data_IF_558107415714
#
_entry.id   IF_558107415714
#
_cell.length_a   1.000
_cell.length_b   1.000
_cell.length_c   1.000
_cell.angle_alpha   90.00
_cell.angle_beta   90.00
_cell.angle_gamma   90.00
#
_symmetry.space_group_name_H-M   'P 1'
#
loop_
_entity.id
_entity.type
_entity.pdbx_description
1 polymer ?
#
# COMPACT_ATOMS: atom_id res chain seq x y z
N UNK A 1 -0.61 3.04 -5.77
CA UNK A 1 -0.76 4.50 -5.90
C UNK A 1 -1.46 4.84 -7.16
N UNK A 2 -2.48 5.51 -7.57
CA UNK A 2 -2.94 6.24 -9.20
C UNK A 2 -2.92 7.31 -9.03
N UNK A 3 -3.02 8.06 -10.58
CA UNK A 3 -2.81 10.01 -10.55
C UNK A 3 -2.17 10.12 -9.92
N UNK A 4 -3.20 11.31 -9.43
CA UNK A 4 -2.55 12.83 -8.50
C UNK A 4 -1.81 12.24 -7.59
N UNK A 5 -1.68 10.74 -6.55
CA UNK A 5 -1.00 10.12 -5.32
C UNK A 5 0.65 10.30 -6.21
N UNK A 6 0.65 10.27 -7.20
CA UNK A 6 2.33 10.03 -7.62
C UNK A 6 3.04 11.39 -8.19
N UNK A 7 1.91 12.18 -8.74
CA UNK A 7 2.72 13.70 -8.31
C UNK A 7 2.41 14.46 -6.99
N UNK A 8 1.79 14.06 -6.12
CA UNK A 8 1.68 14.71 -4.76
C UNK A 8 2.87 14.21 -3.74
N UNK A 9 3.21 12.74 -4.11
CA UNK A 9 4.60 11.98 -3.94
C UNK A 9 5.50 12.62 -4.07
N UNK A 10 5.82 12.59 -5.63
CA UNK A 10 6.69 13.70 -5.93
C UNK A 10 7.50 15.07 -5.13
N UNK A 11 5.80 15.86 -5.20
CA UNK A 11 5.60 17.21 -4.42
C UNK A 11 6.40 17.15 -3.31
N UNK A 12 6.15 16.00 -2.62
CA UNK A 12 6.40 15.81 -1.11
C UNK A 12 8.05 15.17 -1.30
N UNK A 13 9.01 15.07 -2.07
CA UNK A 13 10.10 15.15 -1.74
C UNK A 13 10.66 14.01 -2.73
N UNK A 14 9.58 12.89 -2.93
CA UNK A 14 9.89 11.35 -3.34
C UNK A 14 10.14 11.24 -4.33
N UNK A 15 10.83 11.72 -5.17
CA UNK A 15 11.51 11.99 -6.47
C UNK A 15 11.17 10.36 -7.38
N UNK A 16 11.35 10.21 -8.61
CA UNK A 16 11.42 9.31 -9.77
C UNK A 16 12.34 8.24 -9.36
N UNK A 17 13.62 8.80 -8.94
CA UNK A 17 14.70 7.62 -8.33
C UNK A 17 14.24 6.57 -6.85
N UNK A 18 13.46 7.57 -6.18
CA UNK A 18 13.43 6.86 -4.91
C UNK A 18 12.15 6.04 -5.40
N UNK A 19 11.15 6.59 -6.09
CA UNK A 19 10.25 5.84 -6.51
C UNK A 19 10.35 4.24 -6.87
N UNK A 20 11.40 4.44 -7.56
CA UNK A 20 12.00 3.44 -8.49
C UNK A 20 12.48 2.29 -7.57
N UNK A 21 12.69 2.70 -6.49
CA UNK A 21 13.36 2.30 -5.30
C UNK A 21 12.81 1.00 -4.31
N UNK A 22 11.32 1.66 -4.45
CA UNK A 22 10.38 1.30 -3.26
C UNK A 22 9.32 0.62 -3.99
N UNK A 23 9.30 0.82 -5.37
CA UNK A 23 7.60 -0.45 -6.48
C UNK A 23 8.03 -0.10 -7.63
N UNK A 24 7.37 -0.05 -8.20
CA UNK A 24 7.56 -1.13 -9.98
C UNK A 24 5.89 -0.53 -10.52
N UNK A 25 5.76 0.15 -11.82
CA UNK A 25 4.68 0.37 -12.40
C UNK A 25 3.94 -0.38 -12.71
N UNK A 26 2.60 -0.66 -12.51
CA UNK A 26 1.67 -1.73 -12.58
C UNK A 26 1.19 -1.49 -14.14
N UNK A 27 1.77 -2.77 -14.67
CA UNK A 27 1.67 -2.54 -16.57
C UNK A 27 0.23 -3.02 -17.00
N UNK A 28 -1.00 -3.48 -16.33
CA UNK A 28 -1.94 -3.69 -16.16
C UNK A 28 -2.87 -4.74 -15.28
N UNK A 29 -4.54 -4.69 -15.67
CA UNK A 29 -4.88 -5.71 -14.32
C UNK A 29 -5.69 -6.54 -15.78
N UNK A 30 -5.69 -7.59 -15.07
CA UNK A 30 -6.48 -8.83 -15.81
C UNK A 30 -7.09 -9.48 -15.06
N UNK A 31 -8.64 -10.44 -15.56
CA UNK A 31 -9.61 -10.85 -15.27
C UNK A 31 -9.11 -12.25 -15.74
N UNK A 32 -9.50 -13.11 -14.60
CA UNK A 32 -9.39 -14.41 -14.74
C UNK A 32 -10.48 -15.45 -14.40
N UNK A 33 -10.74 -16.45 -15.07
CA UNK A 33 -12.06 -16.92 -14.98
C UNK A 33 -11.54 -18.05 -13.87
N UNK A 34 -10.49 -18.53 -13.51
CA UNK A 34 -9.79 -19.62 -12.88
C UNK A 34 -8.54 -19.14 -12.22
N UNK A 35 -7.64 -19.18 -12.79
CA UNK A 35 -6.26 -19.24 -12.02
C UNK A 35 -5.34 -18.03 -13.16
N UNK A 36 -4.19 -16.84 -12.53
CA UNK A 36 -3.80 -16.28 -13.25
C UNK A 36 -2.53 -16.51 -13.86
N UNK A 37 -2.50 -17.91 -14.22
CA UNK A 37 -1.42 -18.29 -15.42
C UNK A 37 -2.90 -18.68 -16.15
N UNK A 38 -4.15 -18.87 -16.54
CA UNK A 38 -4.85 -18.85 -17.35
C UNK A 38 -4.99 -17.93 -18.04
N UNK A 39 -5.43 -17.57 -19.74
CA UNK A 39 -5.41 -16.44 -20.25
C UNK A 39 -6.91 -15.83 -19.38
N UNK A 40 -6.04 -14.64 -19.77
CA UNK A 40 -7.21 -13.41 -19.25
C UNK A 40 -8.63 -13.35 -20.14
N UNK A 41 -9.47 -13.52 -19.49
CA UNK A 41 -11.22 -13.05 -20.56
C UNK A 41 -10.94 -11.82 -20.74
N UNK A 42 -10.32 -11.00 -19.57
CA UNK A 42 -10.83 -9.29 -20.00
C UNK A 42 -9.71 -8.81 -19.53
N UNK A 43 -8.84 -7.54 -20.27
CA UNK A 43 -7.53 -6.97 -19.69
C UNK A 43 -7.61 -5.18 -20.07
N UNK A 44 -6.95 -4.71 -18.93
CA UNK A 44 -6.67 -3.13 -19.34
C UNK A 44 -5.09 -3.05 -18.90
N UNK A 45 -4.80 -2.77 -19.76
CA UNK A 45 -4.10 -2.21 -20.61
C UNK A 45 -3.20 -0.82 -19.75
N UNK A 46 -2.06 -0.43 -18.63
CA UNK A 46 -1.92 0.44 -18.37
C UNK A 46 -0.10 1.02 -18.78
N UNK A 47 0.05 0.66 -19.77
CA UNK A 47 1.15 1.32 -20.86
C UNK A 47 0.48 2.51 -21.46
N UNK A 48 -0.64 2.59 -21.65
CA UNK A 48 -1.16 3.74 -22.30
C UNK A 48 -1.48 4.63 -21.23
N UNK A 49 -1.48 5.99 -21.94
CA UNK A 49 -1.73 6.84 -21.06
C UNK A 49 -3.33 7.43 -21.09
N UNK A 50 -4.25 6.52 -20.84
CA UNK A 50 -5.70 6.71 -21.09
C UNK A 50 -6.25 7.64 -20.50
N UNK A 51 -5.35 8.40 -19.79
CA UNK A 51 -5.56 9.75 -18.67
C UNK A 51 -5.17 11.06 -19.61
N UNK A 52 -4.45 10.80 -20.03
CA UNK A 52 -3.38 12.13 -20.84
C UNK A 52 -2.63 12.77 -19.13
N UNK A 53 -2.65 12.16 -18.68
CA UNK A 53 -1.73 12.63 -17.42
C UNK A 53 -0.12 12.46 -17.08
N UNK A 54 0.56 11.95 -18.18
CA UNK A 54 2.30 12.07 -18.59
C UNK A 54 2.64 11.16 -17.39
N UNK A 55 1.59 10.01 -16.73
CA UNK A 55 2.35 9.13 -15.45
C UNK A 55 1.99 8.18 -15.89
N UNK A 56 2.47 7.03 -14.91
CA UNK A 56 2.23 5.98 -15.29
C UNK A 56 1.00 5.72 -14.51
N UNK A 57 -0.38 5.65 -15.18
CA UNK A 57 -1.48 5.13 -14.46
C UNK A 57 -1.61 4.41 -13.30
N UNK A 58 -1.02 3.39 -13.02
CA UNK A 58 -0.61 2.46 -11.84
C UNK A 58 0.27 2.53 -11.27
N UNK A 59 1.10 2.56 -9.82
CA UNK A 59 2.26 2.21 -9.05
C UNK A 59 2.02 1.15 -8.33
N UNK A 60 2.72 0.55 -7.84
CA UNK A 60 2.35 -0.91 -6.73
C UNK A 60 3.96 -0.75 -5.93
N UNK A 61 3.83 -0.39 -4.35
CA UNK A 61 5.07 -0.38 -3.94
C UNK A 61 5.14 -0.69 -2.58
N UNK A 62 5.62 -0.42 -1.73
CA UNK A 62 6.04 -1.33 -0.20
C UNK A 62 5.85 0.36 0.45
N UNK A 63 4.64 0.43 1.02
CA UNK A 63 4.10 1.33 1.76
C UNK A 63 4.63 1.75 2.91
N UNK A 64 5.21 0.29 3.75
CA UNK A 64 6.25 1.14 5.01
C UNK A 64 7.36 1.62 4.58
N UNK A 65 8.03 1.57 3.67
CA UNK A 65 9.18 1.92 3.27
C UNK A 65 9.12 3.57 2.63
N UNK A 66 7.46 3.77 1.53
CA UNK A 66 7.25 5.52 1.69
C UNK A 66 7.29 5.83 2.74
N UNK A 67 6.25 5.50 3.66
CA UNK A 67 6.27 5.62 5.14
C UNK A 67 7.59 6.47 5.79
N UNK A 68 8.08 5.38 6.14
CA UNK A 68 9.60 5.76 6.22
C UNK A 68 10.21 7.11 5.61
N UNK A 69 10.32 6.97 4.19
CA UNK A 69 10.65 8.78 3.43
C UNK A 69 10.10 9.54 3.96
N UNK A 70 8.78 9.89 4.61
CA UNK A 70 7.56 10.90 4.63
C UNK A 70 8.51 11.12 6.26
N UNK A 71 8.78 9.98 7.27
CA UNK A 71 8.91 10.25 8.81
C UNK A 71 10.41 10.68 9.01
N UNK A 72 11.78 10.69 7.59
CA UNK A 72 12.45 10.74 7.70
C UNK A 72 12.59 12.78 7.06
N UNK A 73 11.68 12.86 6.21
CA UNK A 73 11.39 14.12 5.56
C UNK A 73 10.82 15.21 7.00
N UNK A 74 9.97 14.49 7.80
CA UNK A 74 9.58 15.33 8.97
C UNK A 74 10.63 15.52 10.11
N UNK A 75 11.44 14.38 10.36
CA UNK A 75 12.49 14.93 10.97
C UNK A 75 13.38 15.60 10.57
N UNK A 76 13.70 15.90 9.88
CA UNK A 76 15.04 16.75 9.10
C UNK A 76 14.27 18.52 8.78
N UNK A 77 13.21 18.69 9.58
CA UNK A 77 12.04 19.69 8.89
C UNK A 77 12.39 20.23 10.46
N UNK A 78 13.05 21.66 10.49
CA UNK A 78 12.96 22.84 11.51
C UNK A 78 11.81 23.11 12.32
N UNK A 79 10.59 22.91 11.14
CA UNK A 79 9.23 23.59 11.35
C UNK A 79 8.49 22.11 12.17
N UNK A 80 9.08 20.95 12.02
CA UNK A 80 8.03 19.80 12.28
C UNK A 80 8.44 19.19 13.54
N UNK A 81 8.14 18.22 14.58
CA UNK A 81 8.39 17.23 15.37
C UNK A 81 7.57 16.11 15.63
N UNK A 82 8.32 15.19 15.25
CA UNK A 82 7.63 13.39 15.22
C UNK A 82 7.66 12.91 16.89
N UNK A 83 7.06 12.56 17.02
CA UNK A 83 6.50 11.89 18.49
C UNK A 83 6.22 10.69 17.99
N UNK A 84 6.87 9.38 17.87
CA UNK A 84 6.56 8.50 17.86
C UNK A 84 5.91 7.74 18.84
N UNK A 85 5.37 6.14 18.61
CA UNK A 85 5.26 5.24 20.35
C UNK A 85 3.75 6.15 20.80
N UNK A 86 2.70 7.14 20.30
CA UNK A 86 2.14 7.74 21.29
C UNK A 86 0.26 7.70 20.66
N UNK A 87 -0.40 7.47 21.77
CA UNK A 87 -1.73 7.33 21.25
C UNK A 87 -2.76 8.00 21.89
N UNK A 88 -3.86 8.80 21.35
CA UNK A 88 -4.28 9.71 21.80
C UNK A 88 -5.40 9.51 22.17
N UNK A 89 -5.89 9.82 23.79
CA UNK A 89 -6.62 9.55 24.39
C UNK A 89 -7.99 10.09 25.09
N UNK A 90 -7.37 11.74 24.44
CA UNK A 90 -8.56 12.76 25.29
C UNK A 90 -8.38 13.84 24.13
N UNK A 91 -9.67 14.54 23.96
CA UNK A 91 -9.50 15.77 23.71
C UNK A 91 -10.90 16.80 24.68
N UNK A 92 -9.99 17.74 24.28
CA UNK A 92 -10.90 19.33 25.19
C UNK A 92 -10.61 20.43 24.04
N UNK A 93 -11.90 20.86 23.97
CA UNK A 93 -12.24 22.34 23.67
C UNK A 93 -11.29 23.33 24.70
N UNK A 94 -10.50 24.25 24.57
CA UNK A 94 -9.91 25.38 25.37
C UNK A 94 -10.02 26.75 24.65
N UNK A 95 -10.39 27.71 25.33
CA UNK A 95 -10.27 29.12 24.57
C UNK A 95 -9.10 29.24 23.97
N UNK A 96 -9.40 29.90 22.91
CA UNK A 96 -8.22 29.99 21.57
C UNK A 96 -7.81 28.26 20.72
N UNK A 97 -8.05 27.48 21.23
CA UNK A 97 -7.79 26.55 20.77
C UNK A 97 -8.54 24.67 21.44
N UNK A 98 -7.13 23.79 21.09
CA UNK A 98 -7.67 22.59 21.72
C UNK A 98 -6.40 21.86 21.98
N UNK A 99 -6.54 21.34 23.14
CA UNK A 99 -6.17 20.22 23.79
C UNK A 99 -6.15 19.14 23.47
N UNK A 100 -5.13 18.03 22.70
CA UNK A 100 -5.18 16.80 22.98
C UNK A 100 -4.12 15.83 24.14
N UNK A 101 -4.64 15.01 24.91
CA UNK A 101 -4.15 14.20 25.42
C UNK A 101 -3.84 12.86 25.40
N UNK A 102 -2.63 12.53 25.13
CA UNK A 102 -2.35 11.55 24.14
C UNK A 102 -1.14 10.70 25.76
N UNK A 103 -0.99 9.36 25.56
CA UNK A 103 -0.18 8.56 26.24
C UNK A 103 1.01 8.01 25.54
N UNK A 104 2.12 7.97 26.21
CA UNK A 104 3.18 7.17 25.43
C UNK A 104 3.32 5.98 26.01
N UNK A 105 4.99 5.61 25.50
CA UNK A 105 5.44 4.07 25.54
C UNK A 105 5.28 3.68 26.89
N UNK A 106 5.80 4.65 27.92
CA UNK A 106 6.28 4.50 29.32
C UNK A 106 4.73 4.50 29.98
N UNK A 107 4.02 4.47 29.45
CA UNK A 107 2.86 4.66 29.33
C UNK A 107 1.84 6.19 30.57
N UNK A 108 3.40 7.53 30.59
CA UNK A 108 3.17 8.80 31.19
C UNK A 108 2.11 9.01 29.90
N UNK A 109 0.87 9.64 30.44
CA UNK A 109 -0.08 11.03 30.34
C UNK A 109 0.45 11.90 30.16
N UNK A 110 0.51 12.91 28.83
CA UNK A 110 0.70 14.03 28.22
C UNK A 110 -0.32 14.88 27.49
N UNK A 111 -0.11 16.13 27.69
CA UNK A 111 -1.04 16.89 27.20
C UNK A 111 -0.22 17.78 26.06
N UNK A 112 -0.69 18.52 25.02
CA UNK A 112 -0.48 19.39 23.87
C UNK A 112 -1.53 20.27 23.44
N UNK A 113 -1.16 21.90 23.24
CA UNK A 113 -2.44 22.80 22.70
C UNK A 113 -1.98 23.25 22.05
N UNK A 114 -2.88 23.13 20.80
CA UNK A 114 -2.68 23.85 19.33
C UNK A 114 -3.96 24.88 18.97
N UNK A 115 -3.77 25.17 18.16
CA UNK A 115 -5.19 26.60 17.40
C UNK A 115 -6.06 25.04 16.35
N UNK A 116 -5.38 23.75 16.36
CA UNK A 116 -6.11 22.55 15.54
C UNK A 116 -5.53 21.89 15.89
N UNK A 117 -6.27 20.93 15.27
CA UNK A 117 -6.32 19.44 15.54
C UNK A 117 -6.52 18.90 14.66
N UNK A 118 -5.77 17.96 13.99
CA UNK A 118 -6.37 16.87 12.65
C UNK A 118 -5.94 15.53 12.73
N UNK A 119 -7.39 14.70 12.98
CA UNK A 119 -7.42 13.34 13.44
C UNK A 119 -6.92 12.64 12.01
N UNK A 120 -5.76 12.16 11.86
CA UNK A 120 -4.97 11.30 10.64
C UNK A 120 -5.20 9.98 11.33
N UNK A 121 -5.55 9.34 12.55
CA UNK A 121 -5.46 8.25 13.35
C UNK A 121 -6.15 6.95 12.37
N UNK A 122 -6.49 6.52 11.48
CA UNK A 122 -7.08 5.94 10.61
C UNK A 122 -8.44 5.31 10.92
N UNK A 123 -8.93 4.12 10.44
CA UNK A 123 -10.22 4.00 10.60
C UNK A 123 -10.49 3.66 12.56
N UNK A 124 -9.61 3.10 13.16
CA UNK A 124 -10.13 3.22 14.78
C UNK A 124 -10.01 4.28 15.85
N UNK A 125 -8.94 5.06 15.02
CA UNK A 125 -8.63 6.23 15.40
C UNK A 125 -9.44 7.20 16.58
N UNK A 126 -9.01 7.49 17.94
CA UNK A 126 -9.89 8.26 18.72
C UNK A 126 -10.24 9.69 18.26
N UNK A 127 -9.67 10.37 17.19
CA UNK A 127 -10.03 11.69 17.17
C UNK A 127 -11.76 11.45 16.64
N UNK A 128 -11.85 10.60 15.83
CA UNK A 128 -13.86 10.14 15.15
C UNK A 128 -14.19 9.99 16.38
N UNK A 129 -13.52 8.24 16.59
CA UNK A 129 -14.12 7.81 17.75
C UNK A 129 -14.64 8.07 18.96
N UNK A 130 -13.81 8.51 19.70
CA UNK A 130 -13.71 8.82 20.88
C UNK A 130 -14.27 10.18 21.00
N UNK A 131 -13.95 11.64 20.19
CA UNK A 131 -14.29 12.46 20.08
C UNK A 131 -15.69 13.66 19.50
N UNK A 132 -15.31 12.49 17.88
CA UNK A 132 -16.36 13.56 16.86
C UNK A 132 -17.55 12.80 16.45
N UNK A 133 -17.66 11.36 17.10
CA UNK A 133 -19.10 10.84 17.33
C UNK A 133 -19.77 11.20 18.37
N UNK A 134 -19.37 11.37 19.22
CA UNK A 134 -20.38 12.14 20.40
C UNK A 134 -20.68 13.53 20.01
N UNK A 135 -20.51 14.21 18.68
CA UNK A 135 -20.62 15.45 18.54
C UNK A 135 -21.56 15.16 17.30
N UNK A 136 -22.23 14.04 16.39
CA UNK A 136 -23.07 13.79 15.72
C UNK A 136 -21.78 13.48 14.46
N UNK A 137 -20.53 13.23 14.44
CA UNK A 137 -20.18 12.97 13.09
C UNK A 137 -19.64 11.58 13.11
N UNK A 138 -19.98 11.05 12.20
CA UNK A 138 -20.10 10.09 12.33
C UNK A 138 -19.72 9.01 10.73
N UNK A 139 -19.05 7.57 10.67
CA UNK A 139 -19.23 7.15 9.50
C UNK A 139 -20.49 6.53 9.09
N UNK A 140 -21.16 7.46 8.40
CA UNK A 140 -22.09 6.95 7.21
C UNK A 140 -22.00 5.20 6.71
N UNK A 141 -23.23 4.54 6.30
CA UNK A 141 -23.05 3.26 5.22
C UNK A 141 -22.76 3.58 4.20
N UNK A 142 -22.30 3.13 3.22
CA UNK A 142 -22.20 3.48 1.60
C UNK A 142 -23.28 3.07 0.92
N UNK A 143 -23.57 3.25 -0.16
CA UNK A 143 -24.38 2.95 -1.15
C UNK A 143 -24.67 1.05 -1.48
N UNK A 144 -23.12 0.81 -1.60
CA UNK A 144 -22.90 -0.54 -2.06
C UNK A 144 -22.30 -1.22 -0.22
N UNK A 145 -22.81 -1.90 -0.27
CA UNK A 145 -22.54 -3.03 0.72
C UNK A 145 -21.92 -4.27 0.54
N UNK A 146 -20.22 -3.69 0.33
CA UNK A 146 -19.70 -5.10 0.51
C UNK A 146 -18.88 -5.24 1.88
N UNK A 147 -19.18 -7.12 2.50
CA UNK A 147 -18.58 -7.94 3.26
C UNK A 147 -17.87 -8.87 2.73
N UNK A 148 -16.90 -8.91 2.90
CA UNK A 148 -16.21 -10.06 2.42
C UNK A 148 -14.47 -10.15 3.39
N UNK A 149 -14.41 -11.66 3.66
CA UNK A 149 -13.02 -11.60 4.85
C UNK A 149 -12.14 -12.02 3.30
N UNK A 150 -11.14 -11.11 3.09
CA UNK A 150 -9.86 -11.60 2.56
C UNK A 150 -8.42 -11.50 2.84
N UNK A 151 -7.92 -12.80 3.05
CA UNK A 151 -6.48 -13.21 3.42
C UNK A 151 -5.72 -12.86 2.20
N UNK A 152 -4.68 -11.83 2.99
CA UNK A 152 -3.63 -11.06 2.35
C UNK A 152 -2.48 -12.05 2.51
N UNK A 153 -1.30 -12.38 1.60
CA UNK A 153 -0.43 -13.03 1.81
C UNK A 153 0.91 -12.32 1.04
N UNK A 154 1.80 -11.35 1.28
CA UNK A 154 2.66 -10.95 0.87
C UNK A 154 4.47 -11.45 0.78
N UNK A 155 4.53 -12.08 -0.29
CA UNK A 155 5.40 -13.53 -0.48
C UNK A 155 7.00 -12.69 -0.69
N UNK A 156 8.29 -13.20 -0.17
CA UNK A 156 9.19 -12.90 -1.17
C UNK A 156 9.79 -14.45 -2.11
N UNK A 157 9.61 -14.30 -3.50
CA UNK A 157 9.67 -15.57 -3.65
C UNK A 157 11.52 -16.29 -4.11
N UNK A 158 11.28 -16.91 -3.61
CA UNK A 158 13.48 -17.55 -4.28
C UNK A 158 12.68 -18.26 -5.15
N UNK A 159 13.41 -17.70 -6.18
CA UNK A 159 13.32 -18.15 -7.49
C UNK A 159 14.13 -20.24 -7.69
N UNK A 160 13.46 -21.26 -7.84
CA UNK A 160 13.92 -22.32 -7.78
C UNK A 160 15.68 -22.55 -8.74
N UNK A 161 15.95 -23.28 -8.43
CA UNK A 161 17.55 -23.36 -9.34
C UNK A 161 17.86 -25.15 -9.66
N UNK A 162 18.63 -25.23 -10.38
CA UNK A 162 18.85 -26.90 -11.09
C UNK A 162 19.38 -27.47 -9.19
N UNK A 163 20.27 -26.44 -8.32
CA UNK A 163 20.23 -27.96 -7.55
C UNK A 163 19.43 -27.52 -6.10
N UNK A 164 18.02 -26.74 -5.72
CA UNK A 164 17.50 -26.78 -5.34
C UNK A 164 15.76 -27.32 -5.75
N UNK A 165 15.96 -27.56 -7.31
CA UNK A 165 15.02 -28.76 -7.85
C UNK A 165 15.27 -28.72 -9.02
N UNK A 166 16.37 -29.72 -8.83
CA UNK A 166 17.12 -30.34 -9.96
C UNK A 166 16.25 -31.23 -10.93
N UNK A 167 15.01 -31.76 -10.73
CA UNK A 167 14.25 -32.28 -11.82
C UNK A 167 13.00 -30.94 -12.27
N UNK A 168 13.51 -30.04 -12.24
CA UNK A 168 12.86 -29.26 -12.58
C UNK A 168 12.22 -29.29 -14.03
N UNK A 169 11.21 -29.67 -14.57
CA UNK A 169 11.26 -29.38 -16.37
C UNK A 169 11.97 -28.42 -16.95
N UNK A 170 11.69 -26.91 -16.94
CA UNK A 170 12.16 -26.06 -17.66
C UNK A 170 13.57 -25.81 -17.89
N UNK A 171 14.47 -26.75 -16.80
CA UNK A 171 15.82 -26.62 -16.92
C UNK A 171 16.46 -27.76 -18.23
N UNK A 172 15.37 -28.82 -18.39
CA UNK A 172 15.48 -29.18 -19.81
C UNK A 172 15.30 -28.80 -21.00
N UNK A 173 14.95 -27.65 -20.97
CA UNK A 173 14.32 -26.19 -22.07
C UNK A 173 15.45 -25.46 -22.13
N UNK A 174 16.28 -25.72 -21.53
CA UNK A 174 17.41 -24.72 -21.54
C UNK A 174 17.27 -22.74 -20.45
N UNK A 175 15.71 -23.00 -19.67
CA UNK A 175 15.83 -22.45 -18.83
C UNK A 175 16.86 -21.90 -17.78
N UNK A 176 16.87 -20.39 -17.89
CA UNK A 176 17.89 -20.10 -16.72
C UNK A 176 16.52 -19.22 -14.80
N UNK A 177 17.50 -19.72 -14.05
CA UNK A 177 16.27 -19.30 -12.63
C UNK A 177 15.66 -18.02 -12.98
N UNK A 178 16.67 -17.00 -13.41
CA UNK A 178 15.76 -15.68 -13.38
C UNK A 178 14.41 -15.36 -14.04
N UNK A 179 15.17 -16.32 -15.34
CA UNK A 179 13.91 -16.25 -16.50
C UNK A 179 12.53 -16.70 -15.98
N UNK A 180 12.42 -17.19 -15.03
CA UNK A 180 11.84 -18.49 -14.71
C UNK A 180 10.41 -16.97 -13.33
N UNK A 181 11.03 -16.17 -13.08
CA UNK A 181 10.14 -14.75 -12.58
C UNK A 181 9.20 -14.42 -13.58
N UNK A 182 9.47 -14.33 -15.01
CA UNK A 182 8.78 -13.88 -16.05
C UNK A 182 7.38 -14.70 -16.11
N UNK A 183 8.10 -16.12 -16.08
CA UNK A 183 7.48 -17.16 -16.95
C UNK A 183 6.26 -17.47 -15.44
N UNK A 184 6.18 -17.68 -14.60
CA UNK A 184 5.35 -18.26 -13.15
C UNK A 184 4.85 -17.03 -12.71
N UNK A 185 5.45 -15.65 -12.46
CA UNK A 185 4.69 -14.60 -11.81
C UNK A 185 4.24 -13.75 -12.64
N UNK A 186 3.62 -13.72 -13.37
CA UNK A 186 3.28 -12.40 -14.52
C UNK A 186 3.22 -11.49 -14.18
N UNK A 187 3.31 -9.95 -14.93
CA UNK A 187 3.63 -8.66 -14.83
C UNK A 187 2.11 -7.94 -14.73
N UNK A 188 1.23 -6.87 -13.90
CA UNK A 188 0.27 -6.79 -13.53
C UNK A 188 -0.32 -6.88 -12.42
N UNK A 189 -1.63 -7.27 -12.34
CA UNK A 189 -2.27 -7.43 -11.28
C UNK A 189 -3.57 -8.31 -11.63
N UNK A 190 -3.93 -9.55 -10.88
CA UNK A 190 -4.72 -10.25 -11.11
C UNK A 190 -5.90 -10.93 -10.64
N UNK A 191 -7.10 -10.37 -11.07
CA UNK A 191 -8.56 -10.62 -10.82
C UNK A 191 -8.73 -12.09 -10.93
N UNK A 192 -8.71 -13.00 -10.15
CA UNK A 192 -9.37 -14.37 -10.35
C UNK A 192 -10.46 -14.75 -9.70
N UNK A 193 -11.53 -15.34 -10.17
CA UNK A 193 -12.70 -15.86 -9.94
C UNK A 193 -13.02 -17.17 -9.86
N UNK A 194 -12.00 -17.84 -9.07
CA UNK A 194 -12.03 -19.07 -8.84
C UNK A 194 -13.38 -19.52 -7.67
N UNK A 195 -14.00 -20.24 -8.26
CA UNK A 195 -14.97 -20.92 -7.56
C UNK A 195 -14.79 -20.63 -5.68
N UNK A 196 -13.84 -21.63 -5.28
CA UNK A 196 -13.96 -21.67 -4.16
C UNK A 196 -12.45 -21.54 -3.57
N UNK A 197 -12.03 -20.23 -4.16
CA UNK A 197 -10.73 -19.37 -3.87
C UNK A 197 -10.66 -17.97 -5.14
N UNK A 198 -11.34 -17.21 -5.20
CA UNK A 198 -11.63 -15.37 -5.42
C UNK A 198 -9.94 -15.06 -5.02
N UNK A 199 -9.12 -14.64 -5.72
CA UNK A 199 -7.58 -14.42 -5.24
C UNK A 199 -7.55 -12.95 -6.26
N UNK A 200 -6.93 -11.98 -5.45
CA UNK A 200 -6.29 -10.83 -6.20
C UNK A 200 -4.95 -10.81 -5.78
N UNK A 201 -4.35 -10.41 -6.69
CA UNK A 201 -2.47 -11.29 -6.59
C UNK A 201 -1.90 -9.96 -7.92
N UNK A 202 -0.46 -10.18 -7.36
CA UNK A 202 0.10 -9.44 -8.37
C UNK A 202 1.50 -8.93 -7.51
N UNK A 203 2.08 -8.51 -8.37
CA UNK A 203 3.84 -7.89 -8.60
C UNK A 203 3.89 -7.04 -7.60
N UNK A 204 4.75 -6.74 -6.53
CA UNK A 204 4.51 -5.63 -5.96
C UNK A 204 5.91 -4.97 -4.96
N UNK A 205 6.66 -3.76 -5.24
CA UNK A 205 7.65 -3.70 -4.55
C UNK A 205 8.47 -3.45 -5.70
N UNK A 206 10.05 -3.66 -5.72
CA UNK A 206 10.89 -3.14 -6.69
C UNK A 206 10.91 -4.54 -7.10
N UNK A 207 10.82 -4.87 -8.36
CA UNK A 207 10.76 -5.81 -9.32
C UNK A 207 12.19 -6.67 -9.19
N UNK A 208 13.35 -6.32 -8.77
CA UNK A 208 14.61 -7.28 -8.32
C UNK A 208 14.28 -8.18 -6.92
N UNK A 209 13.36 -7.41 -6.24
CA UNK A 209 12.98 -8.04 -4.86
C UNK A 209 11.90 -9.23 -4.79
N UNK A 210 11.43 -8.97 -5.63
CA UNK A 210 10.60 -10.51 -6.36
C UNK A 210 9.50 -10.51 -5.37
N UNK A 211 8.79 -9.55 -4.78
CA UNK A 211 7.51 -9.60 -3.98
C UNK A 211 5.88 -9.84 -4.98
N UNK A 212 5.60 -11.36 -4.20
CA UNK A 212 4.34 -11.23 -4.69
C UNK A 212 2.77 -11.45 -4.08
N UNK A 213 1.75 -10.95 -4.13
CA UNK A 213 0.81 -10.54 -3.05
C UNK A 213 0.07 -11.51 -3.66
N UNK A 214 -0.52 -12.62 -2.53
CA UNK A 214 -2.09 -13.29 -2.98
C UNK A 214 -3.08 -12.51 -1.93
#
# INVERSE_FOLDING_TARGET
MAGDSLRIVNLLGVNRCLLEELGQVMTGIHFHQNTFTSKPFASIEHERDWLEQALPPAFVLLQPELEKEFRRSIQASEYAELRLNCTVTGIREVDGGVQAIYQREDGKTVDIHGKHLVGADGKRGYVRKGYLEAKGIQQLQGLYKYDATWIAANLRITLPTPTSHPSFPPWKLGYQPEELWDVFWPGGFHFCTHPTMPIATGRFGPRQQKYWRY
#
